data_IF_289987381247
#
_entry.id   IF_289987381247
#
_cell.length_a   1.000
_cell.length_b   1.000
_cell.length_c   1.000
_cell.angle_alpha   90.00
_cell.angle_beta   90.00
_cell.angle_gamma   90.00
#
_symmetry.space_group_name_H-M   'P 1'
#
loop_
_entity.id
_entity.type
_entity.pdbx_description
1 polymer ?
#
# COMPACT_ATOMS: atom_id res chain seq x y z
N UNK A 1 15.20 -17.81 -10.47
CA UNK A 1 15.86 -16.99 -11.11
C UNK A 1 14.53 -16.22 -11.27
N UNK A 2 13.37 -17.02 -11.75
CA UNK A 2 12.01 -16.26 -12.15
C UNK A 2 11.60 -15.23 -11.02
N UNK A 3 11.64 -15.60 -9.23
CA UNK A 3 11.28 -14.74 -8.52
C UNK A 3 11.54 -13.19 -8.64
N UNK A 4 13.14 -12.87 -9.06
CA UNK A 4 13.05 -11.55 -8.94
C UNK A 4 13.37 -11.13 -10.64
N UNK A 5 12.95 -11.55 -11.99
CA UNK A 5 12.89 -11.15 -13.21
C UNK A 5 12.30 -10.07 -13.46
N UNK A 6 11.59 -9.63 -12.77
CA UNK A 6 11.10 -8.35 -12.41
C UNK A 6 12.01 -6.76 -11.82
N UNK A 7 12.63 -7.34 -10.61
CA UNK A 7 13.98 -6.46 -10.31
C UNK A 7 14.94 -6.29 -11.42
N UNK A 8 15.39 -8.11 -12.07
CA UNK A 8 16.15 -7.71 -12.98
C UNK A 8 16.06 -6.75 -14.22
N UNK A 9 14.95 -6.90 -14.92
CA UNK A 9 14.64 -6.66 -15.95
C UNK A 9 14.50 -4.73 -15.39
N UNK A 10 13.81 -4.13 -14.68
CA UNK A 10 13.83 -3.11 -14.57
C UNK A 10 15.62 -2.60 -13.71
N UNK A 11 16.42 -3.55 -13.56
CA UNK A 11 17.72 -2.84 -13.01
C UNK A 11 18.43 -2.69 -14.46
N UNK A 12 17.80 -3.66 -14.93
CA UNK A 12 18.69 -3.61 -16.62
C UNK A 12 18.15 -2.31 -17.38
N UNK A 13 16.71 -1.83 -17.16
CA UNK A 13 16.59 -0.40 -18.27
C UNK A 13 17.07 0.11 -17.41
N UNK A 14 17.29 0.48 -16.10
CA UNK A 14 17.67 1.83 -15.64
C UNK A 14 19.18 1.49 -15.67
N UNK A 15 19.79 0.83 -15.88
CA UNK A 15 21.61 0.88 -16.22
C UNK A 15 21.44 1.23 -17.38
N UNK A 16 20.96 0.70 -18.53
CA UNK A 16 20.86 1.03 -19.72
C UNK A 16 20.58 2.63 -19.62
N UNK A 17 19.33 3.14 -19.11
CA UNK A 17 19.14 4.66 -18.75
C UNK A 17 20.06 5.65 -18.64
N UNK A 18 20.70 4.95 -17.58
CA UNK A 18 21.86 5.92 -16.84
C UNK A 18 23.14 5.67 -17.61
N UNK A 19 23.96 4.39 -18.12
CA UNK A 19 24.87 4.77 -19.48
C UNK A 19 24.51 5.86 -20.68
N UNK A 20 23.52 5.54 -21.08
CA UNK A 20 22.86 6.46 -22.49
C UNK A 20 23.00 7.72 -21.62
N UNK A 21 22.06 8.40 -20.78
CA UNK A 21 22.18 9.65 -20.07
C UNK A 21 23.54 10.19 -19.92
N UNK A 22 24.64 9.06 -19.51
CA UNK A 22 25.77 10.49 -19.34
C UNK A 22 26.54 10.06 -20.93
N UNK A 23 26.27 9.15 -21.93
CA UNK A 23 26.74 8.76 -23.43
C UNK A 23 26.19 10.10 -23.93
N UNK A 24 25.11 10.77 -24.10
CA UNK A 24 24.72 12.00 -24.25
C UNK A 24 24.96 13.22 -23.72
N UNK A 25 25.21 12.97 -22.23
CA UNK A 25 25.77 13.89 -21.75
C UNK A 25 27.22 14.29 -22.28
N UNK A 26 28.17 13.15 -22.48
CA UNK A 26 29.09 13.65 -22.98
C UNK A 26 29.16 14.44 -24.38
N UNK A 27 28.25 13.76 -25.41
CA UNK A 27 28.28 14.12 -26.03
C UNK A 27 28.05 15.95 -26.77
N UNK A 28 27.22 16.15 -25.92
CA UNK A 28 26.77 17.45 -25.68
C UNK A 28 27.75 18.46 -24.62
N UNK A 29 28.14 17.93 -23.74
CA UNK A 29 29.44 18.53 -23.33
C UNK A 29 30.27 18.95 -24.43
N UNK A 30 31.35 17.86 -25.26
CA UNK A 30 32.03 17.76 -25.90
C UNK A 30 31.72 18.41 -26.54
N UNK A 31 30.29 19.58 -27.23
CA UNK A 31 29.88 19.45 -28.40
C UNK A 31 30.04 21.04 -28.02
N UNK A 32 29.58 21.63 -26.62
CA UNK A 32 29.24 22.97 -26.16
C UNK A 32 30.90 23.39 -25.99
N UNK A 33 32.13 22.60 -25.32
CA UNK A 33 33.24 22.87 -25.34
C UNK A 33 34.43 23.36 -26.35
N UNK A 34 33.64 22.74 -27.75
CA UNK A 34 34.34 22.71 -28.92
C UNK A 34 33.46 23.76 -29.69
N UNK A 35 32.38 24.13 -29.55
CA UNK A 35 32.17 25.80 -29.69
C UNK A 35 32.60 27.09 -29.37
N UNK A 36 32.96 26.68 -28.07
CA UNK A 36 33.54 27.87 -27.59
C UNK A 36 34.93 27.84 -27.72
N UNK A 37 35.55 27.15 -28.55
CA UNK A 37 37.16 26.85 -28.81
C UNK A 37 38.25 26.01 -27.57
N UNK A 38 36.84 25.04 -26.89
CA UNK A 38 37.75 25.02 -25.45
C UNK A 38 38.27 23.46 -25.99
N UNK A 39 38.99 22.47 -25.11
CA UNK A 39 39.08 21.10 -24.81
C UNK A 39 37.64 20.46 -24.21
N UNK A 40 37.04 19.58 -24.55
CA UNK A 40 36.51 18.83 -23.39
C UNK A 40 37.45 18.25 -22.42
N UNK A 41 36.98 19.02 -20.95
CA UNK A 41 38.32 18.42 -19.83
C UNK A 41 36.98 17.46 -19.20
N UNK A 42 37.38 15.97 -18.95
CA UNK A 42 37.05 14.81 -18.30
C UNK A 42 36.31 15.08 -17.00
N UNK A 43 37.27 15.66 -16.18
CA UNK A 43 36.83 15.78 -14.53
C UNK A 43 36.13 16.55 -14.85
N UNK A 44 35.83 17.86 -15.25
CA UNK A 44 34.84 18.81 -15.55
C UNK A 44 33.21 18.25 -15.96
N UNK A 45 33.20 17.50 -17.05
CA UNK A 45 32.69 16.66 -17.47
C UNK A 45 31.88 15.63 -16.43
N UNK A 46 32.56 14.26 -15.70
CA UNK A 46 32.20 13.93 -14.63
C UNK A 46 31.25 14.74 -13.26
N UNK A 47 31.72 15.95 -13.14
CA UNK A 47 31.46 16.71 -11.93
C UNK A 47 29.88 17.28 -12.49
N UNK A 48 29.81 17.87 -13.57
CA UNK A 48 28.65 18.37 -14.40
C UNK A 48 27.40 16.89 -14.65
N UNK A 49 27.88 15.94 -15.16
CA UNK A 49 26.88 14.73 -15.20
C UNK A 49 26.82 14.52 -13.88
N UNK A 50 27.76 14.11 -12.61
CA UNK A 50 27.33 13.74 -11.64
C UNK A 50 25.95 14.81 -10.77
N UNK A 51 26.60 15.91 -10.67
CA UNK A 51 25.50 17.05 -10.31
C UNK A 51 24.35 16.69 -10.89
N UNK A 52 24.03 16.87 -11.84
CA UNK A 52 23.21 16.34 -12.75
C UNK A 52 22.03 15.46 -12.70
N UNK A 53 23.06 13.95 -12.76
CA UNK A 53 22.44 12.95 -12.05
C UNK A 53 21.87 13.15 -10.38
N UNK A 54 22.46 13.91 -9.68
CA UNK A 54 21.84 13.70 -8.48
C UNK A 54 20.89 14.95 -8.28
N UNK A 55 20.57 16.08 -8.86
CA UNK A 55 19.96 17.27 -8.82
C UNK A 55 18.36 15.90 -9.53
N UNK A 56 18.45 15.65 -10.49
CA UNK A 56 17.28 14.93 -11.09
C UNK A 56 16.81 13.39 -10.05
N UNK A 57 17.99 12.67 -9.16
CA UNK A 57 17.52 11.71 -8.60
C UNK A 57 16.66 12.59 -7.07
N UNK A 58 17.26 13.87 -6.70
CA UNK A 58 16.54 14.67 -5.67
C UNK A 58 15.54 14.72 -5.82
N UNK A 59 15.00 15.31 -6.96
CA UNK A 59 14.11 15.86 -7.24
C UNK A 59 12.84 14.94 -7.36
N UNK A 60 12.92 13.89 -8.17
CA UNK A 60 12.41 12.78 -8.57
C UNK A 60 12.14 12.16 -6.97
N UNK A 61 13.00 11.66 -6.14
CA UNK A 61 12.81 11.10 -4.80
C UNK A 61 11.91 12.00 -4.31
N UNK A 62 11.66 13.06 -3.72
CA UNK A 62 10.93 14.34 -3.55
C UNK A 62 9.85 14.23 -4.13
N UNK A 63 9.40 14.22 -5.20
CA UNK A 63 8.46 14.32 -5.86
C UNK A 63 7.32 12.60 -5.64
N UNK A 64 8.11 11.35 -5.41
CA UNK A 64 7.37 10.62 -5.36
C UNK A 64 7.04 10.28 -3.75
N UNK A 65 8.03 10.58 -3.04
CA UNK A 65 7.92 11.06 -1.69
C UNK A 65 6.30 12.01 -1.30
N UNK A 66 6.34 12.48 -2.10
CA UNK A 66 5.37 13.83 -1.51
C UNK A 66 3.75 13.35 -2.73
N UNK A 67 3.81 12.33 -3.32
CA UNK A 67 3.48 11.70 -4.03
C UNK A 67 2.54 10.69 -3.00
N UNK A 68 3.12 9.70 -2.86
CA UNK A 68 3.18 8.48 -1.83
C UNK A 68 2.21 9.06 -0.72
N UNK A 69 3.53 10.63 0.09
CA UNK A 69 2.18 10.82 1.24
C UNK A 69 1.52 11.46 1.06
N UNK A 70 1.05 12.59 0.12
CA UNK A 70 0.13 13.47 -0.53
C UNK A 70 -1.25 12.33 -0.69
N UNK A 71 -0.76 10.95 -1.29
CA UNK A 71 -1.91 10.17 -1.56
C UNK A 71 -2.45 9.79 -0.11
N UNK A 72 -1.53 8.78 0.42
CA UNK A 72 -1.71 8.53 2.13
C UNK A 72 -2.77 8.89 3.13
N UNK A 73 -2.27 10.54 2.94
CA UNK A 73 -2.87 11.21 3.71
C UNK A 73 -4.35 11.65 3.53
N UNK A 74 -4.23 11.61 1.69
CA UNK A 74 -5.64 11.96 1.18
C UNK A 74 -6.23 11.02 1.49
N UNK A 75 -5.91 9.39 1.54
CA UNK A 75 -6.91 8.18 1.96
C UNK A 75 -7.31 7.96 3.29
N UNK A 76 -6.14 8.76 4.33
CA UNK A 76 -6.26 8.53 5.75
C UNK A 76 -7.45 9.06 6.09
N UNK A 77 -7.30 10.74 5.88
CA UNK A 77 -8.48 11.69 6.18
C UNK A 77 -9.46 12.19 5.56
N UNK A 78 -9.55 11.53 4.39
CA UNK A 78 -10.59 12.04 3.31
C UNK A 78 -11.59 10.43 2.70
N UNK A 79 -11.12 9.40 3.37
CA UNK A 79 -11.92 7.92 3.06
C UNK A 79 -12.83 7.93 3.54
N UNK A 80 -14.35 8.70 3.62
CA UNK A 80 -15.62 7.89 3.94
C UNK A 80 -16.17 6.72 3.42
N UNK A 81 -15.25 6.64 1.74
CA UNK A 81 -16.04 5.31 1.43
C UNK A 81 -15.43 3.95 2.22
N UNK A 82 -14.09 4.39 3.13
CA UNK A 82 -13.47 2.85 3.68
C UNK A 82 -14.72 2.65 5.30
N UNK A 83 -15.44 3.68 5.45
CA UNK A 83 -15.76 3.78 6.77
C UNK A 83 -18.02 3.40 6.31
N UNK A 84 -18.14 3.72 5.14
CA UNK A 84 -19.21 3.55 4.84
C UNK A 84 -19.41 2.25 3.99
N UNK A 85 -18.17 1.83 3.21
CA UNK A 85 -18.36 0.57 3.02
C UNK A 85 -18.20 -0.71 4.33
N UNK A 86 -17.34 -0.65 5.44
CA UNK A 86 -16.99 -0.92 6.52
C UNK A 86 -18.65 -1.36 7.40
N UNK A 87 -19.09 -0.46 7.70
CA UNK A 87 -20.64 -0.20 8.15
C UNK A 87 -21.65 -0.94 6.98
N UNK A 88 -21.84 -0.86 6.33
CA UNK A 88 -22.90 -1.09 4.99
C UNK A 88 -22.17 -2.92 5.56
N UNK A 89 -20.91 -3.42 5.19
CA UNK A 89 -21.02 -4.44 5.02
C UNK A 89 -21.42 -5.20 6.77
N UNK A 90 -21.10 -4.56 7.65
CA UNK A 90 -21.48 -4.84 9.25
C UNK A 90 -23.31 -5.34 9.12
N UNK A 91 -23.87 -4.06 8.45
CA UNK A 91 -25.29 -3.87 8.91
C UNK A 91 -26.24 -5.24 7.68
N UNK A 92 -25.12 -5.44 6.88
CA UNK A 92 -25.82 -6.84 5.80
C UNK A 92 -25.22 -7.75 6.44
N UNK A 93 -24.21 -7.94 7.13
CA UNK A 93 -24.11 -9.03 7.76
C UNK A 93 -25.03 -9.60 9.69
N UNK A 94 -25.44 -8.04 10.01
CA UNK A 94 -26.32 -7.95 11.74
C UNK A 94 -27.50 -8.42 11.16
N UNK A 95 -28.02 -8.14 9.97
CA UNK A 95 -29.74 -8.50 8.79
C UNK A 95 -29.64 -9.66 8.86
N UNK A 96 -28.26 -10.83 8.14
CA UNK A 96 -28.07 -12.08 8.00
C UNK A 96 -28.97 -13.09 9.08
N UNK A 97 -27.47 -12.43 10.49
CA UNK A 97 -27.59 -12.99 11.69
C UNK A 97 -29.05 -12.84 12.19
N UNK A 98 -29.83 -11.53 11.95
CA UNK A 98 -31.15 -11.75 12.49
C UNK A 98 -32.15 -12.42 11.92
N UNK A 99 -32.12 -12.85 10.46
CA UNK A 99 -32.59 -13.75 10.01
C UNK A 99 -32.64 -15.32 10.11
N UNK A 100 -31.63 -15.53 11.55
CA UNK A 100 -31.22 -16.68 11.77
C UNK A 100 -32.25 -16.92 13.24
N UNK A 101 -32.92 -16.12 13.70
CA UNK A 101 -34.10 -16.23 14.78
C UNK A 101 -32.96 -15.91 15.95
N UNK A 102 -33.17 -16.32 17.45
CA UNK A 102 -32.91 -15.90 18.77
C UNK A 102 -31.57 -15.79 18.80
N UNK A 103 -30.60 -17.12 18.17
CA UNK A 103 -29.77 -17.16 18.31
C UNK A 103 -28.79 -16.37 17.30
N UNK A 104 -29.20 -15.70 16.55
CA UNK A 104 -28.71 -14.71 16.13
C UNK A 104 -28.25 -13.25 16.77
N UNK A 105 -29.27 -12.94 17.50
CA UNK A 105 -29.36 -11.65 18.03
C UNK A 105 -28.22 -12.06 19.36
N UNK A 106 -28.32 -13.47 20.10
CA UNK A 106 -27.65 -13.70 21.04
C UNK A 106 -25.84 -13.72 20.70
N UNK A 107 -25.75 -13.80 19.62
CA UNK A 107 -24.47 -14.25 18.87
C UNK A 107 -23.98 -12.29 18.93
N UNK A 108 -24.28 -11.58 18.05
CA UNK A 108 -24.55 -9.77 18.12
C UNK A 108 -24.32 -9.29 19.55
N UNK A 109 -24.96 -9.50 20.25
CA UNK A 109 -24.84 -9.28 21.49
C UNK A 109 -23.30 -9.69 22.28
N UNK A 110 -23.30 -10.82 22.18
CA UNK A 110 -21.82 -11.36 22.35
C UNK A 110 -20.76 -10.92 21.60
N UNK A 111 -20.62 -10.34 20.51
CA UNK A 111 -20.40 -9.88 19.50
C UNK A 111 -19.45 -8.42 20.23
N UNK A 112 -20.67 -7.56 20.22
CA UNK A 112 -20.73 -6.42 20.28
C UNK A 112 -20.28 -6.09 21.98
N UNK A 113 -20.49 -6.93 22.98
CA UNK A 113 -20.15 -6.39 24.23
C UNK A 113 -18.78 -7.16 24.70
N UNK A 114 -18.36 -8.09 23.49
CA UNK A 114 -16.65 -7.94 23.75
C UNK A 114 -15.83 -7.58 22.68
N UNK A 115 -16.47 -6.78 21.72
CA UNK A 115 -15.25 -5.57 21.17
C UNK A 115 -15.96 -4.25 21.42
N UNK A 116 -16.74 -3.85 22.62
CA UNK A 116 -16.81 -2.76 23.28
C UNK A 116 -17.27 -1.99 22.00
N UNK A 117 -18.66 -2.05 21.44
CA UNK A 117 -19.15 -1.83 20.24
C UNK A 117 -20.17 -0.45 21.05
N UNK A 118 -19.86 0.51 21.66
CA UNK A 118 -20.88 1.42 21.85
C UNK A 118 -20.05 2.95 21.02
N UNK A 119 -18.86 3.14 21.11
CA UNK A 119 -18.62 4.08 20.06
C UNK A 119 -16.95 3.99 19.60
N UNK A 120 -17.09 3.56 17.92
CA UNK A 120 -15.67 3.72 17.07
C UNK A 120 -15.08 2.61 16.45
N UNK A 121 -15.57 2.52 15.68
CA UNK A 121 -14.70 1.32 14.61
C UNK A 121 -13.33 0.39 15.47
N UNK A 122 -13.42 -0.75 15.84
CA UNK A 122 -12.07 -2.10 16.38
C UNK A 122 -12.83 -2.94 15.27
N UNK A 123 -11.95 -3.41 14.18
CA UNK A 123 -11.67 -4.37 13.53
C UNK A 123 -11.51 -6.00 14.59
N UNK A 124 -12.47 -7.03 14.55
CA UNK A 124 -11.95 -8.31 15.00
C UNK A 124 -10.45 -8.79 14.78
N UNK A 125 -9.28 -8.38 15.36
CA UNK A 125 -8.24 -8.85 15.13
C UNK A 125 -7.89 -10.54 15.83
N UNK A 126 -8.99 -10.59 16.38
CA UNK A 126 -8.23 -12.48 16.80
C UNK A 126 -9.64 -13.58 16.77
N UNK A 127 -9.04 -14.02 16.06
CA UNK A 127 -10.10 -15.37 15.10
C UNK A 127 -10.29 -16.44 16.29
N UNK A 128 -9.70 -16.59 17.05
CA UNK A 128 -9.48 -17.63 17.88
C UNK A 128 -10.79 -17.91 19.01
N UNK A 129 -10.72 -16.38 19.12
CA UNK A 129 -12.29 -16.59 20.08
C UNK A 129 -13.54 -16.37 19.39
N UNK A 130 -13.69 -16.02 18.13
CA UNK A 130 -14.66 -16.01 17.39
C UNK A 130 -15.44 -17.82 16.91
N UNK A 131 -14.00 -17.94 16.53
CA UNK A 131 -13.96 -20.06 16.32
C UNK A 131 -15.18 -20.45 17.66
N UNK A 132 -14.25 -19.93 19.02
CA UNK A 132 -15.13 -20.30 20.45
C UNK A 132 -16.59 -20.33 20.71
N UNK A 133 -16.95 -19.26 20.13
CA UNK A 133 -17.88 -18.44 20.21
C UNK A 133 -18.97 -19.30 19.41
N UNK A 134 -18.54 -19.32 18.00
CA UNK A 134 -18.81 -20.28 16.76
C UNK A 134 -19.55 -21.50 17.24
N UNK A 135 -18.39 -22.00 17.95
CA UNK A 135 -18.17 -23.32 18.12
C UNK A 135 -19.01 -23.92 19.17
N UNK A 136 -19.53 -22.92 20.23
CA UNK A 136 -20.26 -23.42 21.32
C UNK A 136 -21.74 -23.35 20.66
N UNK A 137 -22.22 -22.52 19.98
CA UNK A 137 -23.33 -21.74 19.15
C UNK A 137 -23.80 -23.41 18.74
N UNK A 138 -22.82 -24.11 17.97
CA UNK A 138 -23.16 -24.86 16.80
C UNK A 138 -23.61 -26.24 17.86
N UNK A 139 -22.69 -26.38 19.11
CA UNK A 139 -22.75 -27.72 20.11
C UNK A 139 -24.35 -27.58 20.61
N UNK A 140 -24.86 -26.36 21.06
CA UNK A 140 -25.61 -25.84 21.41
C UNK A 140 -27.29 -26.56 20.43
N UNK A 141 -26.98 -26.69 19.26
CA UNK A 141 -27.73 -26.81 17.96
C UNK A 141 -27.71 -28.67 17.81
N UNK A 142 -26.64 -28.97 18.06
CA UNK A 142 -26.44 -30.45 18.16
C UNK A 142 -27.78 -31.72 19.42
N UNK A 143 -27.46 -30.54 20.24
CA UNK A 143 -27.88 -31.29 21.94
C UNK A 143 -29.10 -31.01 21.79
N UNK A 144 -29.96 -29.91 21.38
CA UNK A 144 -31.19 -29.46 21.09
C UNK A 144 -32.10 -29.92 20.02
N UNK A 145 -31.50 -30.50 18.76
CA UNK A 145 -32.21 -31.62 17.89
C UNK A 145 -32.14 -33.13 17.85
N UNK A 146 -31.21 -33.34 19.29
CA UNK A 146 -30.59 -35.06 19.60
C UNK A 146 -31.86 -35.65 20.74
N UNK A 147 -32.92 -34.51 21.32
CA UNK A 147 -33.86 -34.94 21.95
C UNK A 147 -35.26 -35.28 20.89
#
# INVERSE_FOLDING_TARGET
MRKYAYAWITLGFFSISLVLHWYFGWQAFAADARSHGQVPETVAYLNEMARDTFENWQSEFLQLLWQVVGLAYFLYVGSPASKENDDRTEAKVDALLHLHGEKGRVLIEEIDRYYLRDHGHAQPHNHDKLDQILSKLRESKTVATSI
#
